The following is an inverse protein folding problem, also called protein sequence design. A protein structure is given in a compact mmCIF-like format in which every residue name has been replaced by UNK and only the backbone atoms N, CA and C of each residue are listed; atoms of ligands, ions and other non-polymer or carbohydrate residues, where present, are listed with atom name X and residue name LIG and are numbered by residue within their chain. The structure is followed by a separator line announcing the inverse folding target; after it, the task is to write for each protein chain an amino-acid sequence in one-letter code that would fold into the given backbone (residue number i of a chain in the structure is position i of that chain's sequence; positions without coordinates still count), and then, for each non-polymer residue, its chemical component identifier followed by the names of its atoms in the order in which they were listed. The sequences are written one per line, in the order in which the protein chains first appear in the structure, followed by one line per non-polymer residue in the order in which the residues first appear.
data_IF_825331822107
#
_entry.id   IF_825331822107
#
_cell.length_a   1.000
_cell.length_b   1.000
_cell.length_c   1.000
_cell.angle_alpha   90.00
_cell.angle_beta   90.00
_cell.angle_gamma   90.00
#
_symmetry.space_group_name_H-M   'P 1'
#
loop_
_entity.id
_entity.type
_entity.pdbx_description
1 polymer ?
#
# COMPACT_ATOMS: atom_id res chain seq x y z
N UNK A 1 7.45 9.25 16.38
CA UNK A 1 5.62 9.36 16.29
C UNK A 1 5.68 9.84 15.21
N UNK A 2 4.13 9.57 14.31
CA UNK A 2 3.73 9.97 13.19
C UNK A 2 3.15 11.68 13.38
N UNK A 3 3.88 11.97 12.12
CA UNK A 3 3.34 13.68 11.99
C UNK A 3 1.26 13.36 11.59
N UNK A 4 1.05 14.86 12.37
CA UNK A 4 -0.35 14.84 12.22
C UNK A 4 -0.92 15.80 10.59
N UNK A 5 -0.83 14.76 9.84
CA UNK A 5 -1.24 15.32 8.51
C UNK A 5 -2.61 15.22 7.85
N UNK A 6 -3.14 16.07 7.23
CA UNK A 6 -4.63 16.15 6.77
C UNK A 6 -4.34 14.91 5.87
N UNK A 7 -3.83 13.72 5.00
CA UNK A 7 -3.90 13.12 4.47
C UNK A 7 -3.03 11.62 4.42
N UNK A 8 -3.62 10.61 3.95
CA UNK A 8 -3.39 9.39 3.81
C UNK A 8 -3.43 8.73 2.88
N UNK A 9 -2.74 7.51 2.32
CA UNK A 9 -2.68 7.20 0.88
C UNK A 9 -2.87 5.36 1.34
N UNK A 10 -3.66 4.83 -0.07
CA UNK A 10 -3.75 3.60 0.13
C UNK A 10 -3.70 3.21 -1.18
N UNK A 11 -3.02 2.21 -1.01
CA UNK A 11 -2.37 1.42 -2.27
C UNK A 11 -2.63 0.09 -2.52
N UNK A 12 -2.88 -0.15 -3.67
CA UNK A 12 -3.38 -1.26 -3.60
C UNK A 12 -3.06 -2.32 -5.08
N UNK A 13 -2.56 -3.32 -4.48
CA UNK A 13 -1.62 -4.21 -5.67
C UNK A 13 -2.82 -5.68 -6.07
N UNK A 14 -2.87 -5.59 -7.42
CA UNK A 14 -3.78 -7.06 -7.52
C UNK A 14 -2.60 -7.83 -8.06
N UNK A 15 -3.43 -9.20 -8.25
CA UNK A 15 -2.27 -10.43 -8.95
C UNK A 15 -1.69 -10.14 -10.33
N UNK A 16 -0.55 -9.83 -10.51
CA UNK A 16 -0.29 -9.56 -11.87
C UNK A 16 -0.81 -10.59 -13.40
N UNK A 17 -1.05 -8.93 -14.39
CA UNK A 17 -2.17 -9.55 -14.94
C UNK A 17 -3.45 -9.36 -15.19
N UNK A 18 -4.10 -8.71 -14.01
CA UNK A 18 -5.24 -8.62 -13.58
C UNK A 18 -5.39 -7.06 -14.50
N UNK A 19 -6.88 -7.29 -15.20
CA UNK A 19 -7.48 -6.51 -15.70
C UNK A 19 -7.76 -4.95 -15.12
N UNK A 20 -7.72 -3.66 -15.92
CA UNK A 20 -7.63 -2.94 -14.58
C UNK A 20 -9.12 -2.23 -14.08
N UNK A 21 -10.12 -2.96 -14.83
CA UNK A 21 -11.33 -2.85 -14.30
C UNK A 21 -11.77 -3.65 -13.37
N UNK A 22 -11.48 -4.56 -13.16
CA UNK A 22 -11.34 -5.46 -11.46
C UNK A 22 -10.10 -4.18 -10.47
N UNK A 23 -9.43 -3.79 -11.14
CA UNK A 23 -8.90 -3.01 -10.49
C UNK A 23 -9.64 -1.66 -9.72
N UNK A 24 -10.03 -1.51 -10.65
CA UNK A 24 -11.29 -0.32 -10.61
C UNK A 24 -12.40 -0.23 -9.63
N UNK A 25 -12.99 -1.90 -9.53
CA UNK A 25 -13.53 -1.90 -8.43
C UNK A 25 -13.34 -2.43 -7.14
N UNK A 26 -12.10 -2.70 -6.95
CA UNK A 26 -11.75 -2.83 -5.35
C UNK A 26 -11.70 -1.09 -5.02
N UNK A 27 -10.82 -0.42 -5.95
CA UNK A 27 -10.84 0.90 -5.76
C UNK A 27 -12.35 1.95 -5.08
N UNK A 28 -13.10 1.31 -5.75
CA UNK A 28 -14.82 1.72 -5.66
C UNK A 28 -15.11 1.24 -4.42
N UNK A 29 -14.66 0.35 -3.96
CA UNK A 29 -15.64 -0.98 -2.97
C UNK A 29 -14.89 -0.41 -1.60
N UNK A 30 -13.34 -0.04 -1.67
CA UNK A 30 -12.40 0.83 -0.85
C UNK A 30 -12.73 2.40 -0.95
N UNK A 31 -12.85 3.28 -1.39
CA UNK A 31 -14.01 4.49 -1.79
C UNK A 31 -15.09 4.57 -1.38
N UNK A 32 -16.34 3.47 -1.41
CA UNK A 32 -17.33 3.55 -0.61
C UNK A 32 -17.13 2.95 0.96
N UNK A 33 -16.45 2.41 1.15
CA UNK A 33 -15.98 2.58 3.31
C UNK A 33 -15.39 3.77 3.23
N UNK A 34 -14.45 4.70 2.85
CA UNK A 34 -13.90 5.71 2.99
C UNK A 34 -14.85 6.81 3.42
N UNK A 35 -15.81 6.57 2.32
CA UNK A 35 -16.93 7.99 2.24
C UNK A 35 -17.99 7.49 3.38
N UNK A 36 -17.99 6.58 3.97
CA UNK A 36 -18.46 6.51 5.09
C UNK A 36 -17.15 7.29 6.99
N UNK A 37 -16.40 7.43 6.18
CA UNK A 37 -15.19 8.05 7.61
C UNK A 37 -15.78 9.37 7.97
N UNK A 38 -15.66 9.51 9.35
CA UNK A 38 -16.43 11.17 9.07
C UNK A 38 -15.04 12.31 9.37
N UNK A 39 -14.01 11.70 9.61
CA UNK A 39 -12.86 12.25 8.78
C UNK A 39 -12.58 12.72 7.48
N UNK A 40 -13.13 11.79 6.78
CA UNK A 40 -12.45 11.83 5.55
C UNK A 40 -13.35 12.94 4.91
N UNK A 41 -12.50 14.21 3.84
CA UNK A 41 -13.76 14.82 3.22
C UNK A 41 -13.43 14.65 1.98
N UNK A 42 -12.60 14.10 1.36
CA UNK A 42 -12.78 13.26 -0.25
C UNK A 42 -11.81 12.69 -0.07
N UNK A 43 -11.66 11.77 -1.90
CA UNK A 43 -10.50 11.01 -1.98
C UNK A 43 -10.91 10.74 -3.35
N UNK A 44 -9.40 10.63 -3.95
CA UNK A 44 -9.20 10.35 -5.83
C UNK A 44 -8.64 8.81 -6.07
N UNK A 45 -9.30 8.37 -6.68
CA UNK A 45 -8.63 6.92 -7.22
C UNK A 45 -8.16 6.68 -8.32
N UNK A 46 -6.66 5.63 -8.37
CA UNK A 46 -6.42 6.31 -9.81
C UNK A 46 -6.32 4.71 -9.89
N UNK A 47 -6.57 4.05 -11.25
CA UNK A 47 -6.53 3.14 -11.61
C UNK A 47 -5.57 2.45 -12.69
N UNK A 48 -4.40 1.83 -12.87
CA UNK A 48 -3.42 1.54 -13.55
C UNK A 48 -2.87 2.54 -13.61
N UNK A 49 -2.96 3.44 -12.78
CA UNK A 49 -1.43 4.33 -12.43
C UNK A 49 -1.61 4.62 -10.84
N UNK A 50 -0.27 4.91 -10.44
CA UNK A 50 0.19 6.04 -9.17
C UNK A 50 -0.79 7.17 -9.15
N UNK A 51 -1.30 7.38 -8.08
CA UNK A 51 -1.64 9.34 -7.76
C UNK A 51 -0.58 10.12 -8.40
N UNK A 52 -1.33 11.34 -8.33
CA UNK A 52 0.23 12.42 -8.63
C UNK A 52 0.94 12.44 -7.90
N UNK A 53 2.32 12.96 -8.21
CA UNK A 53 3.36 12.92 -7.49
C UNK A 53 3.28 13.86 -5.92
N UNK A 54 3.12 12.87 -4.96
CA UNK A 54 3.10 13.43 -3.30
C UNK A 54 4.12 13.22 -2.93
N UNK A 55 4.72 13.42 -1.63
CA UNK A 55 5.93 12.90 -0.47
C UNK A 55 6.19 11.68 -0.70
N UNK A 56 5.34 10.41 -0.43
CA UNK A 56 4.77 9.34 -0.16
C UNK A 56 5.59 8.65 -1.53
N UNK A 57 4.37 9.36 -2.40
CA UNK A 57 5.09 8.43 -4.31
C UNK A 57 6.44 8.88 -4.28
N UNK A 58 7.16 9.83 -4.27
CA UNK A 58 8.52 10.24 -4.32
C UNK A 58 9.57 9.29 -3.76
N UNK A 59 9.43 9.33 -2.39
CA UNK A 59 9.93 8.92 -1.23
C UNK A 59 9.78 7.03 -1.36
N UNK A 60 9.10 6.82 -1.65
CA UNK A 60 8.53 5.00 -1.63
C UNK A 60 8.37 4.49 -3.69
N UNK A 61 8.91 5.44 -4.14
CA UNK A 61 9.01 5.21 -5.70
C UNK A 61 7.50 4.95 -6.50
N UNK A 62 6.33 5.55 -5.25
CA UNK A 62 4.92 4.73 -5.72
C UNK A 62 4.87 5.68 -7.12
N UNK A 63 5.39 6.22 -7.59
CA UNK A 63 5.25 7.51 -9.23
C UNK A 63 5.60 6.56 -10.05
N UNK A 64 6.23 5.38 -10.12
CA UNK A 64 6.44 4.58 -10.92
C UNK A 64 5.96 3.12 -11.55
N UNK A 65 4.97 3.36 -10.35
CA UNK A 65 3.66 2.09 -10.40
C UNK A 65 3.02 2.21 -11.77
N UNK A 66 3.06 1.80 -12.68
CA UNK A 66 1.78 1.48 -13.72
C UNK A 66 1.34 -0.11 -14.61
N UNK A 67 0.50 -0.36 -14.31
CA UNK A 67 -0.12 -1.52 -15.15
C UNK A 67 -1.48 -1.45 -14.43
N UNK A 68 -2.46 -2.79 -15.33
CA UNK A 68 -3.70 -2.73 -14.67
C UNK A 68 -3.56 -3.72 -13.37
N UNK A 69 -2.59 -3.83 -12.78
CA UNK A 69 -2.73 -4.61 -11.49
C UNK A 69 -2.60 -3.53 -10.30
N UNK A 70 -2.71 -2.32 -10.82
CA UNK A 70 -1.84 -1.41 -9.82
C UNK A 70 -3.53 0.21 -9.23
N UNK A 71 -3.02 -0.40 -8.31
CA UNK A 71 -4.25 1.16 -8.01
C UNK A 71 -3.70 1.83 -7.05
N UNK A 72 -4.21 3.52 -6.61
CA UNK A 72 -3.86 4.04 -5.53
C UNK A 72 -4.93 4.68 -5.47
N UNK A 73 -5.53 5.46 -4.17
CA UNK A 73 -6.60 6.31 -3.46
C UNK A 73 -5.49 7.37 -2.81
N UNK A 74 -5.43 8.43 -3.26
CA UNK A 74 -5.60 9.75 -2.17
C UNK A 74 -6.81 10.15 -1.16
N UNK A 75 -6.50 10.23 0.31
CA UNK A 75 -7.61 10.04 1.02
C UNK A 75 -6.80 11.45 1.84
N UNK A 76 -8.44 12.69 1.49
CA UNK A 76 -7.78 13.37 2.22
C UNK A 76 -9.07 13.99 3.31
N UNK A 77 -8.40 14.22 4.62
CA UNK A 77 -8.90 14.42 5.86
C UNK A 77 -9.48 15.88 5.96
N UNK A 78 -10.71 16.21 7.08
CA UNK A 78 -10.72 17.06 7.88
C UNK A 78 -9.42 17.98 8.73
N UNK A 79 -9.23 18.71 8.29
CA UNK A 79 -7.97 20.15 8.86
C UNK A 79 -8.00 19.63 10.24
N UNK A 80 -6.61 19.50 10.77
CA UNK A 80 -6.05 18.66 12.30
C UNK A 80 -6.60 19.51 13.43
N UNK A 81 -7.03 21.12 12.42
CA UNK A 81 -7.40 21.90 14.18
C UNK A 81 -8.74 21.77 14.19
N UNK A 82 -9.79 21.29 13.32
CA UNK A 82 -10.79 20.80 13.52
C UNK A 82 -11.65 19.01 13.43
N UNK A 83 -11.02 18.29 13.74
CA UNK A 83 -10.92 17.10 14.20
C UNK A 83 -9.86 16.77 15.23
N UNK A 84 -10.84 15.96 16.37
CA UNK A 84 -10.33 15.17 17.70
C UNK A 84 -8.97 13.91 17.39
N UNK A 85 -9.36 13.18 16.86
CA UNK A 85 -8.40 12.10 16.05
C UNK A 85 -7.29 12.59 15.46
N UNK A 86 -5.79 11.99 15.73
CA UNK A 86 -4.64 12.46 15.22
C UNK A 86 -4.74 11.40 13.39
N UNK A 87 -4.39 11.60 12.44
CA UNK A 87 -4.06 10.71 10.95
C UNK A 87 -4.08 9.43 11.39
N UNK A 88 -2.81 9.36 12.30
CA UNK A 88 -2.09 7.88 12.72
C UNK A 88 -3.46 7.38 13.27
N UNK A 89 -4.17 7.57 14.15
CA UNK A 89 -5.41 7.38 14.66
C UNK A 89 -6.33 6.53 13.52
N UNK A 90 -6.81 7.63 12.36
CA UNK A 90 -7.68 7.31 11.64
C UNK A 90 -7.49 6.23 10.75
N UNK A 91 -6.29 6.49 10.21
CA UNK A 91 -5.43 5.48 9.40
C UNK A 91 -5.01 3.78 9.94
N UNK A 92 -5.04 3.80 11.48
CA UNK A 92 -5.09 2.62 11.97
C UNK A 92 -6.61 2.08 11.99
N UNK A 93 -7.23 2.94 12.17
CA UNK A 93 -8.64 2.75 12.47
C UNK A 93 -9.48 2.15 11.36
N UNK A 94 -8.85 2.76 10.05
CA UNK A 94 -9.91 2.38 8.93
C UNK A 94 -8.88 1.17 8.11
N UNK A 95 -7.64 0.87 8.69
CA UNK A 95 -6.64 -0.45 8.06
C UNK A 95 -7.31 -1.57 7.54
N UNK A 96 -7.83 -1.98 9.36
CA UNK A 96 -8.63 -3.51 9.20
C UNK A 96 -9.59 -3.83 7.83
N UNK A 97 -10.60 -2.71 7.96
CA UNK A 97 -11.99 -2.91 6.86
C UNK A 97 -11.21 -2.91 5.50
N UNK A 98 -10.66 -1.95 5.37
CA UNK A 98 -9.76 -1.57 3.87
C UNK A 98 -9.19 -3.31 3.17
N UNK A 99 -8.55 -3.73 4.21
CA UNK A 99 -7.31 -5.19 4.42
C UNK A 99 -8.30 -6.11 3.63
N UNK A 100 -9.94 -6.14 4.47
CA UNK A 100 -10.51 -7.29 4.56
C UNK A 100 -11.24 -6.99 3.48
N UNK A 101 -11.89 -5.73 2.93
CA UNK A 101 -12.10 -5.48 1.36
C UNK A 101 -11.30 -6.18 0.57
N UNK A 102 -10.17 -5.73 0.43
CA UNK A 102 -9.00 -5.82 0.02
C UNK A 102 -9.27 -7.49 -0.48
N UNK A 103 -8.68 -8.37 0.64
CA UNK A 103 -8.68 -9.59 0.77
C UNK A 103 -9.63 -10.46 0.35
N UNK A 104 -11.34 -10.11 0.51
CA UNK A 104 -12.00 -10.42 -0.16
C UNK A 104 -11.80 -10.41 -2.14
N UNK A 105 -11.22 -9.19 -2.26
CA UNK A 105 -11.61 -8.91 -4.07
C UNK A 105 -10.13 -10.07 -4.26
N UNK A 106 -9.49 -10.19 -3.76
CA UNK A 106 -8.19 -10.60 -4.08
C UNK A 106 -7.09 -9.66 -4.15
N UNK A 107 -6.81 -8.61 -3.30
CA UNK A 107 -6.18 -7.62 -3.36
C UNK A 107 -5.42 -7.72 -2.09
N UNK A 108 -4.00 -6.72 -2.56
CA UNK A 108 -3.11 -6.71 -1.30
C UNK A 108 -2.89 -4.73 -1.13
N UNK A 109 -3.94 -4.52 -0.26
CA UNK A 109 -4.11 -3.46 0.53
C UNK A 109 -3.54 -2.88 1.39
N UNK A 110 -2.41 -1.92 1.26
CA UNK A 110 -1.57 -0.98 2.34
C UNK A 110 -2.54 -0.01 2.43
N UNK A 111 -2.02 0.78 4.05
CA UNK A 111 -2.63 2.26 4.19
C UNK A 111 -1.18 2.78 4.80
N UNK A 112 -0.83 3.55 3.65
CA UNK A 112 0.22 4.26 3.86
C UNK A 112 0.14 5.97 4.54
N UNK A 113 1.05 6.21 5.69
CA UNK A 113 1.32 7.42 5.97
C UNK A 113 2.50 8.17 5.33
N UNK A 114 2.36 9.66 5.82
CA UNK A 114 3.33 10.07 5.52
C UNK A 114 4.98 9.80 6.42
N UNK A 115 5.77 9.27 6.88
CA UNK A 115 7.11 8.72 7.36
C UNK A 115 7.46 10.35 8.01
N UNK A 116 7.68 10.20 9.41
CA UNK A 116 8.11 11.16 10.10
C UNK A 116 9.67 11.22 10.35
N UNK A 117 10.19 11.97 9.80
CA UNK A 117 11.96 12.44 9.81
C UNK A 117 12.19 12.23 7.85
N UNK A 118 13.89 11.94 8.18
CA UNK A 118 14.16 11.61 6.85
C UNK A 118 12.98 10.64 6.05
N UNK A 119 13.65 10.61 4.39
CA UNK A 119 13.20 9.99 3.89
C UNK A 119 13.15 8.21 3.02
N UNK A 120 12.48 7.53 3.81
CA UNK A 120 12.79 6.16 4.14
C UNK A 120 11.69 5.19 3.31
N UNK A 121 12.44 4.41 2.53
CA UNK A 121 11.27 3.63 1.78
C UNK A 121 10.30 2.99 2.24
N UNK A 122 10.81 2.00 3.93
CA UNK A 122 10.57 1.31 4.96
C UNK A 122 10.76 1.91 6.24
N UNK A 123 10.41 1.73 7.45
CA UNK A 123 10.56 1.94 8.83
C UNK A 123 11.45 0.57 8.85
N UNK A 124 11.17 -0.53 8.27
CA UNK A 124 11.84 -1.58 9.15
C UNK A 124 12.12 -2.16 7.84
N UNK A 125 13.72 -2.14 7.16
CA UNK A 125 13.98 -2.71 5.91
C UNK A 125 15.05 -4.09 6.22
N UNK A 126 14.56 -5.33 5.88
CA UNK A 126 15.69 -6.65 6.35
C UNK A 126 16.38 -6.67 4.62
N UNK A 127 17.52 -6.70 4.40
CA UNK A 127 18.19 -7.09 3.15
C UNK A 127 18.65 -8.50 3.00
N UNK A 128 18.55 -9.15 2.64
CA UNK A 128 19.07 -10.34 2.42
C UNK A 128 20.24 -10.84 1.25
N UNK A 129 21.25 -11.28 1.63
CA UNK A 129 22.78 -10.74 0.84
C UNK A 129 22.69 -12.65 0.53
N UNK A 130 23.61 -12.99 -0.30
CA UNK A 130 23.70 -14.35 -0.48
C UNK A 130 24.36 -14.74 -2.05
N UNK A 131 25.13 -15.67 -2.56
CA UNK A 131 25.63 -16.05 -3.66
C UNK A 131 24.18 -16.86 -4.32
N UNK A 132 23.34 -17.50 -4.19
CA UNK A 132 22.85 -17.82 -4.70
C UNK A 132 21.11 -17.32 -4.77
N UNK A 133 20.93 -16.79 -5.89
CA UNK A 133 19.54 -16.09 -6.22
C UNK A 133 18.00 -17.08 -5.92
N UNK A 134 17.95 -18.24 -5.30
CA UNK A 134 16.98 -19.29 -5.11
C UNK A 134 16.97 -19.13 -3.36
N UNK A 135 18.18 -19.38 -3.23
CA UNK A 135 18.39 -19.62 -1.19
C UNK A 135 18.01 -18.13 -0.57
N UNK A 136 17.81 -16.59 -1.55
CA UNK A 136 18.16 -15.37 -1.33
C UNK A 136 16.25 -15.32 -1.36
N UNK A 137 15.90 -15.91 -2.68
CA UNK A 137 14.04 -16.11 -2.46
C UNK A 137 13.28 -17.19 -0.83
N UNK A 138 13.88 -17.99 -1.09
CA UNK A 138 13.78 -19.28 0.21
C UNK A 138 13.96 -18.03 1.56
N UNK A 139 15.15 -17.38 1.99
CA UNK A 139 15.26 -16.61 3.18
C UNK A 139 14.26 -15.72 2.89
N UNK A 140 13.95 -14.95 1.88
CA UNK A 140 13.28 -13.83 2.30
C UNK A 140 11.75 -13.96 2.37
N UNK A 141 11.60 -15.27 1.95
CA UNK A 141 10.18 -15.79 2.14
C UNK A 141 9.62 -16.31 3.52
N UNK A 142 11.07 -16.71 4.40
CA UNK A 142 10.73 -17.19 5.85
C UNK A 142 10.92 -15.91 6.60
N UNK A 143 11.67 -14.77 6.08
CA UNK A 143 11.69 -13.45 6.89
C UNK A 143 10.22 -12.80 6.64
N UNK A 144 9.88 -12.46 5.77
CA UNK A 144 7.81 -12.49 5.61
C UNK A 144 7.62 -13.01 6.42
N UNK A 145 7.27 -14.32 6.02
CA UNK A 145 6.16 -14.98 6.84
C UNK A 145 6.51 -14.73 8.58
N UNK A 146 7.83 -14.89 9.08
CA UNK A 146 7.97 -13.93 10.39
C UNK A 146 7.58 -12.54 10.72
N UNK A 147 7.96 -11.94 10.40
CA UNK A 147 7.22 -9.83 10.09
C UNK A 147 5.85 -10.48 10.38
N UNK A 148 5.04 -10.74 9.16
CA UNK A 148 3.38 -10.82 9.04
C UNK A 148 2.99 -11.59 10.35
N UNK A 149 3.84 -12.18 11.45
CA UNK A 149 3.25 -12.86 12.37
C UNK A 149 3.75 -11.88 13.70
N UNK A 150 4.78 -10.84 13.29
CA UNK A 150 5.37 -10.08 14.58
C UNK A 150 4.17 -8.81 15.00
N UNK A 151 3.89 -9.04 16.17
CA UNK A 151 2.72 -7.54 16.53
C UNK A 151 3.52 -6.22 16.40
N UNK A 152 2.84 -5.41 16.06
CA UNK A 152 3.31 -4.14 15.62
C UNK A 152 4.15 -3.94 14.40
N UNK A 153 3.84 -5.32 13.52
CA UNK A 153 4.42 -4.58 12.18
C UNK A 153 3.44 -5.21 11.13
N UNK A 154 3.21 -4.30 10.26
CA UNK A 154 2.05 -4.23 8.98
C UNK A 154 2.05 -3.59 7.88
N UNK A 155 1.65 -4.48 6.84
CA UNK A 155 2.06 -4.29 5.36
C UNK A 155 3.26 -4.87 4.79
N UNK A 156 3.54 -5.43 5.38
CA UNK A 156 4.71 -6.70 4.81
C UNK A 156 4.88 -6.47 3.42
N UNK A 157 5.73 -6.29 2.96
CA UNK A 157 6.47 -6.52 1.36
C UNK A 157 7.63 -7.11 0.99
N UNK A 158 7.83 -7.55 -0.50
CA UNK A 158 9.11 -7.70 -0.47
C UNK A 158 9.31 -7.47 -2.14
N UNK A 159 10.46 -7.09 -2.23
CA UNK A 159 11.00 -6.56 -4.10
C UNK A 159 11.16 -7.61 -4.76
N UNK A 160 11.00 -9.28 -4.55
CA UNK A 160 11.49 -9.98 -4.90
C UNK A 160 10.32 -10.79 -5.34
N UNK A 161 8.95 -10.57 -4.38
CA UNK A 161 7.62 -11.08 -5.10
C UNK A 161 6.91 -10.11 -6.19
N UNK A 162 6.65 -9.35 -5.74
CA UNK A 162 5.93 -7.86 -6.65
C UNK A 162 6.40 -7.54 -8.14
N UNK A 163 7.34 -8.32 -8.17
CA UNK A 163 8.02 -7.64 -9.75
C UNK A 163 8.08 -9.38 -10.47
N UNK A 164 8.09 -10.79 -10.50
CA UNK A 164 8.31 -11.80 -10.48
C UNK A 164 7.50 -11.95 -12.42
N UNK A 165 7.58 -11.16 -13.80
CA UNK A 165 6.83 -11.05 -14.51
C UNK A 165 7.24 -12.48 -14.89
N UNK A 166 5.83 -13.62 -15.29
CA UNK A 166 6.03 -14.81 -16.20
C UNK A 166 6.74 -14.45 -17.65
N UNK A 167 7.79 -14.85 -17.40
CA UNK A 167 8.64 -15.02 -18.64
C UNK A 167 8.57 -16.00 -19.74
N UNK A 168 7.23 -15.63 -20.72
CA UNK A 168 6.71 -16.22 -21.84
C UNK A 168 8.49 -16.79 -22.39
N UNK A 169 8.64 -17.61 -22.18
CA UNK A 169 10.07 -18.41 -23.33
C UNK A 169 8.97 -18.93 -24.43
N UNK A 170 9.39 -17.67 -25.78
CA UNK A 170 9.20 -18.33 -27.17
C UNK A 170 10.09 -19.33 -27.54
N UNK A 171 10.11 -20.57 -27.76
CA UNK A 171 11.28 -21.34 -28.19
C UNK A 171 10.71 -21.30 -30.22
#
# INVERSE_FOLDING_TARGET
PFDNKSEFQVIVDMPAGTPVEQTAAVLHALGAHLATVPEVIDYQAYAGTAAPINFNGLVREYYLRSGGEVGDIQVNLVDKHHRSDQSHAIATRVRPALQEIGKRMGANVKVVEVPPGPPVLSPIVAEIYGPEAEGRRQVAKAVRALLDKTAGIVDVDDSSIAAAPRKLLLV
#
